data_IF_888821246697
#
_entry.id   IF_888821246697
#
_cell.length_a   1.000
_cell.length_b   1.000
_cell.length_c   1.000
_cell.angle_alpha   90.00
_cell.angle_beta   90.00
_cell.angle_gamma   90.00
#
_symmetry.space_group_name_H-M   'P 1'
#
loop_
_entity.id
_entity.type
_entity.pdbx_description
1 polymer ?
#
# COMPACT_ATOMS: atom_id res chain seq x y z
N UNK A 1 -18.01 5.52 50.56
CA UNK A 1 -18.05 5.24 49.17
C UNK A 1 -19.13 3.58 48.36
N UNK A 2 -19.11 4.21 47.39
CA UNK A 2 -20.36 2.59 47.35
C UNK A 2 -19.06 1.09 47.03
N UNK A 3 -18.94 0.69 47.25
CA UNK A 3 -18.20 -0.96 46.87
C UNK A 3 -18.09 -1.46 45.65
N UNK A 4 -19.50 -1.41 45.02
CA UNK A 4 -19.36 -1.73 43.72
C UNK A 4 -19.09 -0.44 43.06
N UNK A 5 -19.23 0.47 43.01
CA UNK A 5 -18.42 1.49 42.13
C UNK A 5 -17.13 1.37 42.23
N UNK A 6 -15.96 1.14 43.05
CA UNK A 6 -14.83 0.85 43.59
C UNK A 6 -14.31 -0.18 42.63
N UNK A 7 -15.03 -1.33 42.20
CA UNK A 7 -14.73 -2.29 41.73
C UNK A 7 -15.04 -2.15 40.42
N UNK A 8 -16.14 -1.45 39.48
CA UNK A 8 -16.47 -1.36 38.24
C UNK A 8 -15.06 0.07 37.78
N UNK A 9 -14.60 0.46 38.89
CA UNK A 9 -13.44 1.31 38.60
C UNK A 9 -12.48 0.96 38.40
N UNK A 10 -12.19 -0.79 39.25
CA UNK A 10 -11.01 -1.12 38.86
C UNK A 10 -10.43 -1.97 37.09
N UNK A 11 -11.82 -2.26 37.49
CA UNK A 11 -11.90 -3.55 35.91
C UNK A 11 -11.99 -2.58 34.47
N UNK A 12 -12.81 -1.33 34.85
CA UNK A 12 -12.85 0.13 33.81
C UNK A 12 -11.26 0.15 33.37
N UNK A 13 -10.30 0.22 34.36
CA UNK A 13 -8.93 0.88 34.33
C UNK A 13 -8.14 -0.13 33.93
N UNK A 14 -8.59 -1.22 34.46
CA UNK A 14 -7.63 -2.79 33.85
C UNK A 14 -8.05 -3.11 32.22
N UNK A 15 -9.38 -2.62 31.60
CA UNK A 15 -9.34 -2.39 30.23
C UNK A 15 -8.95 -1.31 29.63
N UNK A 16 -9.14 -0.17 30.11
CA UNK A 16 -8.22 0.57 29.43
C UNK A 16 -6.79 0.37 29.27
N UNK A 17 -6.05 -0.26 30.31
CA UNK A 17 -4.59 -0.89 29.87
C UNK A 17 -4.73 -2.19 29.14
N UNK A 18 -5.37 -2.26 28.91
CA UNK A 18 -5.73 -3.87 27.78
C UNK A 18 -5.77 -2.82 26.60
N UNK A 19 -6.73 -2.17 26.85
CA UNK A 19 -6.85 -1.60 25.01
C UNK A 19 -5.56 -0.63 24.50
N UNK A 20 -5.03 -0.16 25.45
CA UNK A 20 -3.72 0.46 25.53
C UNK A 20 -2.42 -0.61 24.82
N UNK A 21 -2.56 -1.52 25.58
CA UNK A 21 -1.33 -2.54 25.23
C UNK A 21 -1.79 -2.64 23.48
N UNK A 22 -2.75 -3.64 23.39
CA UNK A 22 -3.95 -4.03 21.89
C UNK A 22 -3.56 -2.38 20.93
N UNK A 23 -3.38 -1.11 21.06
CA UNK A 23 -3.57 -0.68 20.43
C UNK A 23 -2.01 -0.46 20.05
N UNK A 24 -1.02 -0.18 20.90
CA UNK A 24 0.57 -0.33 20.58
C UNK A 24 0.77 -1.46 19.42
N UNK A 25 0.55 -3.12 20.02
CA UNK A 25 0.63 -3.36 19.25
C UNK A 25 0.03 -3.73 17.90
N UNK A 26 -0.74 -3.19 17.53
CA UNK A 26 -1.59 -3.06 16.21
C UNK A 26 -0.98 -2.12 15.16
N UNK A 27 0.02 -0.75 15.77
CA UNK A 27 0.83 0.13 14.93
C UNK A 27 2.02 -1.03 15.10
N UNK A 28 2.43 -1.90 15.54
CA UNK A 28 3.60 -2.46 16.01
C UNK A 28 3.20 -3.54 14.26
N UNK A 29 2.05 -4.26 14.16
CA UNK A 29 1.90 -5.05 13.34
C UNK A 29 1.53 -4.13 12.01
N UNK A 30 1.01 -3.02 11.84
CA UNK A 30 0.65 -1.52 10.70
C UNK A 30 2.09 -1.64 9.75
N UNK A 31 3.15 -0.91 10.96
CA UNK A 31 4.58 -1.29 10.58
C UNK A 31 4.86 -2.30 9.79
N UNK A 32 5.41 -3.71 10.27
CA UNK A 32 5.31 -4.85 10.00
C UNK A 32 4.89 -4.92 8.36
N UNK A 33 3.95 -4.41 8.66
CA UNK A 33 2.84 -5.39 7.26
C UNK A 33 3.67 -4.28 5.87
N UNK A 34 3.59 -2.83 6.54
CA UNK A 34 4.16 -1.87 5.06
C UNK A 34 5.71 -2.28 4.73
N UNK A 35 6.29 -2.72 5.98
CA UNK A 35 7.50 -3.04 5.09
C UNK A 35 8.15 -4.30 4.31
N UNK A 36 7.08 -5.63 4.99
CA UNK A 36 7.06 -6.86 4.16
C UNK A 36 6.53 -6.24 2.39
N UNK A 37 4.86 -5.20 2.84
CA UNK A 37 4.69 -4.79 0.86
C UNK A 37 5.77 -4.00 0.45
N UNK A 38 6.53 -3.46 1.12
CA UNK A 38 7.42 -2.61 0.43
C UNK A 38 8.60 -3.37 -0.27
N UNK A 39 9.48 -4.76 0.64
CA UNK A 39 9.69 -5.79 0.22
C UNK A 39 9.72 -6.45 -1.23
N UNK A 40 8.05 -6.57 -1.39
CA UNK A 40 7.50 -7.08 -2.02
C UNK A 40 6.98 -6.00 -3.55
N UNK A 41 6.88 -4.58 -2.84
CA UNK A 41 7.54 -4.28 -4.65
C UNK A 41 8.62 -4.18 -4.70
N UNK A 42 9.22 -3.91 -4.21
CA UNK A 42 10.78 -4.13 -4.67
C UNK A 42 11.29 -5.34 -5.64
N UNK A 43 11.15 -6.60 -4.79
CA UNK A 43 10.64 -8.07 -5.48
C UNK A 43 9.92 -8.08 -6.79
N UNK A 44 8.81 -7.41 -6.67
CA UNK A 44 8.05 -7.43 -8.21
C UNK A 44 9.09 -6.65 -9.37
N UNK A 45 9.25 -5.31 -9.03
CA UNK A 45 10.20 -4.70 -9.70
C UNK A 45 11.75 -5.64 -10.57
N UNK A 46 12.29 -6.00 -9.43
CA UNK A 46 13.42 -6.95 -9.80
C UNK A 46 12.92 -8.07 -10.70
N UNK A 47 11.84 -8.68 -10.44
CA UNK A 47 11.41 -9.83 -11.21
C UNK A 47 10.87 -9.62 -12.67
N UNK A 48 10.19 -8.36 -13.04
CA UNK A 48 10.04 -7.75 -14.16
C UNK A 48 11.63 -7.32 -14.69
N UNK A 49 12.32 -7.21 -14.21
CA UNK A 49 13.48 -6.44 -15.01
C UNK A 49 13.34 -4.89 -14.61
N UNK A 50 12.38 -4.55 -13.94
CA UNK A 50 12.78 -2.73 -13.53
C UNK A 50 13.60 -2.87 -13.01
N UNK A 51 14.41 -1.31 -13.01
CA UNK A 51 15.44 -0.75 -12.79
C UNK A 51 14.20 0.13 -11.43
N UNK A 52 15.65 0.38 -10.57
CA UNK A 52 15.00 1.60 -8.92
C UNK A 52 14.49 2.64 -9.76
N UNK A 53 15.32 3.15 -10.78
CA UNK A 53 14.86 4.47 -11.29
C UNK A 53 13.74 4.72 -12.08
N UNK A 54 13.32 3.27 -12.74
CA UNK A 54 12.01 3.16 -13.61
C UNK A 54 10.87 2.86 -12.74
N UNK A 55 11.16 2.41 -11.29
CA UNK A 55 10.24 1.83 -10.19
C UNK A 55 9.99 3.22 -9.53
N UNK A 56 10.59 4.85 -9.19
CA UNK A 56 10.86 5.54 -8.50
C UNK A 56 9.82 6.51 -9.91
N UNK A 57 9.97 6.58 -10.62
CA UNK A 57 9.59 7.30 -11.98
C UNK A 57 7.92 7.20 -12.06
N UNK A 58 7.77 5.67 -12.01
CA UNK A 58 6.96 5.03 -11.61
C UNK A 58 5.83 5.65 -10.74
N UNK A 59 5.83 5.44 -9.64
CA UNK A 59 5.85 5.65 -8.54
C UNK A 59 5.40 6.85 -8.25
N UNK A 60 6.43 8.12 -8.44
CA UNK A 60 6.23 9.69 -8.73
C UNK A 60 4.82 9.89 -9.23
N UNK A 61 4.64 9.37 -11.02
CA UNK A 61 3.97 9.15 -11.82
C UNK A 61 2.13 8.74 -11.38
N UNK A 62 2.52 7.69 -10.56
CA UNK A 62 1.05 7.31 -9.88
C UNK A 62 0.54 8.06 -9.03
N UNK A 63 1.31 8.78 -8.59
CA UNK A 63 1.14 9.34 -7.08
C UNK A 63 0.48 10.92 -7.46
N UNK A 64 1.04 11.17 -8.87
CA UNK A 64 0.06 12.72 -9.02
C UNK A 64 -1.04 12.46 -10.15
N UNK A 65 -1.64 11.45 -10.07
CA UNK A 65 -3.13 10.66 -11.00
C UNK A 65 -2.76 10.62 -12.13
N UNK A 66 -1.20 10.58 -12.94
CA UNK A 66 -0.78 9.62 -14.50
C UNK A 66 -0.96 8.54 -14.15
N UNK A 67 -1.50 7.91 -15.40
CA UNK A 67 -1.75 6.75 -15.68
C UNK A 67 -0.38 6.39 -15.94
N UNK A 68 0.12 5.20 -15.48
CA UNK A 68 1.95 4.86 -15.38
C UNK A 68 2.41 4.40 -16.50
N UNK A 69 1.31 3.36 -17.46
CA UNK A 69 1.52 2.56 -19.10
C UNK A 69 1.27 3.22 -19.60
N UNK A 70 1.80 4.15 -20.91
CA UNK A 70 1.91 4.62 -22.10
C UNK A 70 2.00 2.77 -22.40
N UNK A 71 1.38 2.27 -23.01
CA UNK A 71 1.93 1.34 -23.64
C UNK A 71 2.95 1.50 -24.87
N UNK A 72 4.37 0.96 -24.96
CA UNK A 72 4.73 1.25 -26.24
C UNK A 72 4.26 0.76 -27.55
N UNK A 73 4.26 2.04 -27.78
CA UNK A 73 3.98 2.15 -29.66
C UNK A 73 3.82 0.28 -29.78
N UNK A 74 2.63 0.00 -30.02
CA UNK A 74 1.86 -0.62 -31.39
C UNK A 74 1.62 0.30 -32.45
N UNK A 75 2.85 0.69 -32.70
CA UNK A 75 3.13 1.15 -34.53
C UNK A 75 2.95 0.22 -35.51
N UNK A 76 2.29 -0.34 -35.43
CA UNK A 76 2.03 -1.53 -36.88
C UNK A 76 1.49 -0.63 -37.84
N UNK A 77 2.30 0.26 -38.83
CA UNK A 77 2.12 0.29 -39.93
C UNK A 77 0.37 -0.31 -40.66
N UNK A 78 -0.24 0.35 -40.57
CA UNK A 78 -2.05 -0.30 -41.21
C UNK A 78 -1.93 0.39 -42.45
N UNK A 79 -0.67 0.78 -43.30
CA UNK A 79 -0.88 1.17 -44.37
C UNK A 79 -2.64 0.54 -45.50
N UNK A 80 -3.37 0.86 -45.02
CA UNK A 80 -4.44 0.68 -45.86
C UNK A 80 -5.23 1.54 -46.64
N UNK A 81 -4.26 1.54 -47.89
CA UNK A 81 -4.61 2.01 -48.87
C UNK A 81 -6.02 1.50 -49.18
N UNK A 82 -7.18 2.45 -49.10
CA UNK A 82 -8.34 2.61 -49.79
C UNK A 82 -8.20 2.43 -51.83
N UNK A 83 -8.52 1.37 -52.31
CA UNK A 83 -8.65 1.56 -53.40
C UNK A 83 -10.16 1.51 -53.84
N UNK A 84 -10.96 2.83 -54.24
CA UNK A 84 -11.82 2.84 -54.35
C UNK A 84 -11.96 2.23 -56.15
N UNK A 85 -12.89 1.10 -56.21
CA UNK A 85 -13.73 1.13 -57.09
C UNK A 85 -15.51 1.53 -57.18
#
# INVERSE_FOLDING_TARGET
MNPKITKLKAERAKNDEKIAALRSRNRELDESIVELENTDIIGLARATGMSMEELAQFLTQLKRGGAPFITPNTKEDTNYVHEEE
#
